data_IF_205734740671
#
_entry.id   IF_205734740671
#
_cell.length_a   1.000
_cell.length_b   1.000
_cell.length_c   1.000
_cell.angle_alpha   90.00
_cell.angle_beta   90.00
_cell.angle_gamma   90.00
#
_symmetry.space_group_name_H-M   'P 1'
#
loop_
_entity.id
_entity.type
_entity.pdbx_description
1 polymer ?
#
# COMPACT_ATOMS: atom_id res chain seq x y z
N UNK A 1 18.84 14.76 -15.56
CA UNK A 1 17.57 13.80 -15.28
C UNK A 1 16.49 14.46 -14.29
N UNK A 2 14.90 14.28 -14.74
CA UNK A 2 14.29 15.03 -14.57
C UNK A 2 13.31 15.02 -12.96
N UNK A 3 13.49 16.55 -12.24
CA UNK A 3 12.93 16.58 -10.92
C UNK A 3 11.72 15.55 -10.83
N UNK A 4 10.55 15.12 -11.53
CA UNK A 4 9.74 14.21 -11.61
C UNK A 4 10.24 12.64 -11.04
N UNK A 5 11.54 12.56 -11.92
CA UNK A 5 11.81 11.13 -11.50
C UNK A 5 12.07 10.62 -10.07
N UNK A 6 12.87 11.99 -9.67
CA UNK A 6 13.66 11.81 -8.41
C UNK A 6 12.48 12.12 -7.30
N UNK A 7 11.28 12.71 -7.71
CA UNK A 7 10.12 12.70 -6.58
C UNK A 7 9.41 11.25 -6.49
N UNK A 8 9.43 10.88 -7.45
CA UNK A 8 8.72 9.09 -7.74
C UNK A 8 9.98 8.37 -6.90
N UNK A 9 11.00 8.44 -6.96
CA UNK A 9 11.73 7.61 -6.58
C UNK A 9 11.55 7.59 -4.78
N UNK A 10 11.81 8.84 -4.53
CA UNK A 10 11.63 9.17 -2.96
C UNK A 10 10.36 8.96 -2.68
N UNK A 11 9.36 8.70 -3.26
CA UNK A 11 8.15 8.22 -2.58
C UNK A 11 8.20 6.76 -2.34
N UNK A 12 8.58 5.88 -3.70
CA UNK A 12 8.48 4.81 -3.75
C UNK A 12 9.00 4.70 -2.18
N UNK A 13 10.41 4.94 -2.28
CA UNK A 13 11.36 4.16 -1.25
C UNK A 13 10.57 4.17 0.10
N UNK A 14 10.35 5.30 0.21
CA UNK A 14 9.32 4.95 1.94
C UNK A 14 8.52 4.41 1.97
N UNK A 15 7.54 4.33 0.91
CA UNK A 15 6.32 3.15 0.43
C UNK A 15 6.87 1.67 0.53
N UNK A 16 8.37 1.55 -0.10
CA UNK A 16 9.01 0.03 0.05
C UNK A 16 8.92 -0.29 1.95
N UNK A 17 10.00 0.73 2.65
CA UNK A 17 9.44 0.92 3.90
C UNK A 17 8.86 0.71 5.03
N UNK A 18 7.36 0.81 4.52
CA UNK A 18 5.86 0.77 4.94
C UNK A 18 5.64 -0.30 4.93
N UNK A 19 5.22 -0.74 3.41
CA UNK A 19 5.58 -2.38 3.26
C UNK A 19 6.11 -3.37 3.93
N UNK A 20 7.58 -3.05 4.05
CA UNK A 20 8.28 -3.90 4.58
C UNK A 20 7.73 -4.18 6.26
N UNK A 21 7.71 -3.15 7.18
CA UNK A 21 7.38 -2.67 8.57
C UNK A 21 5.85 -3.42 8.16
N UNK A 22 5.19 -3.56 7.44
CA UNK A 22 3.61 -3.73 7.35
C UNK A 22 3.81 -5.48 7.45
N UNK A 23 4.67 -6.08 6.53
CA UNK A 23 4.86 -7.20 6.39
C UNK A 23 5.44 -8.10 7.66
N UNK A 24 6.46 -7.54 8.23
CA UNK A 24 7.12 -8.11 9.52
C UNK A 24 6.57 -7.82 10.64
N UNK A 25 4.74 -6.74 10.76
CA UNK A 25 4.87 -6.53 11.99
C UNK A 25 2.86 -7.48 12.21
N UNK A 26 2.38 -7.88 10.76
CA UNK A 26 0.87 -8.11 10.71
C UNK A 26 0.97 -9.45 9.86
N UNK A 27 0.86 -10.50 10.33
CA UNK A 27 0.61 -11.61 9.92
C UNK A 27 0.24 -11.94 8.60
N UNK A 28 -0.92 -10.75 8.25
CA UNK A 28 -1.98 -10.90 7.24
C UNK A 28 -1.64 -10.54 6.08
N UNK A 29 -0.42 -9.84 6.22
CA UNK A 29 0.05 -9.36 4.96
C UNK A 29 1.78 -10.19 4.65
N UNK A 30 1.94 -11.42 5.45
CA UNK A 30 3.13 -11.94 4.84
C UNK A 30 2.95 -12.73 3.90
N UNK A 31 1.81 -13.52 3.44
CA UNK A 31 1.66 -13.70 2.03
C UNK A 31 1.62 -13.49 0.61
N UNK A 32 1.77 -12.10 1.05
CA UNK A 32 1.39 -10.85 -0.32
C UNK A 32 2.83 -11.03 -1.14
N UNK A 33 3.10 -10.90 -2.51
CA UNK A 33 4.74 -10.93 -2.60
C UNK A 33 4.65 -9.41 -3.09
N UNK A 34 6.10 -9.10 -2.06
CA UNK A 34 6.52 -7.94 -1.57
C UNK A 34 7.23 -7.11 -3.37
N UNK A 35 7.34 -7.88 -4.08
CA UNK A 35 7.95 -7.52 -4.75
C UNK A 35 7.00 -7.21 -6.04
N UNK A 36 5.87 -7.53 -6.45
CA UNK A 36 4.89 -7.36 -7.22
C UNK A 36 3.98 -5.93 -6.08
N UNK A 37 3.87 -6.19 -4.84
CA UNK A 37 3.27 -4.84 -4.31
C UNK A 37 4.59 -3.37 -4.59
N UNK A 38 6.11 -3.45 -4.94
CA UNK A 38 6.14 -2.58 -5.12
C UNK A 38 5.78 -1.94 -6.61
N UNK A 39 5.88 -3.34 -7.27
CA UNK A 39 5.39 -2.78 -8.65
C UNK A 39 4.12 -2.40 -8.98
N UNK A 40 3.30 -2.55 -8.35
CA UNK A 40 2.23 -2.20 -8.02
C UNK A 40 2.18 -0.52 -7.48
N UNK A 41 2.60 0.09 -6.70
CA UNK A 41 2.86 1.08 -6.19
C UNK A 41 4.10 1.49 -7.47
N UNK A 42 4.45 1.59 -8.18
CA UNK A 42 5.39 2.01 -8.73
C UNK A 42 4.79 2.80 -10.03
N UNK A 43 3.81 1.49 -10.41
CA UNK A 43 2.58 1.69 -11.94
C UNK A 43 1.64 3.13 -11.41
N UNK A 44 1.73 2.86 -9.92
CA UNK A 44 0.26 3.88 -9.34
C UNK A 44 0.89 5.21 -9.10
N UNK A 45 2.22 5.40 -9.52
CA UNK A 45 2.83 6.64 -9.49
C UNK A 45 3.20 7.39 -10.38
N UNK A 46 2.80 6.39 -11.68
CA UNK A 46 2.74 6.83 -12.90
C UNK A 46 1.53 7.56 -13.05
N UNK A 47 0.66 7.18 -12.23
CA UNK A 47 -0.73 8.02 -12.81
C UNK A 47 -0.90 8.58 -11.32
N UNK A 48 -0.33 9.16 -10.55
CA UNK A 48 -0.63 9.95 -9.24
C UNK A 48 0.71 10.64 -9.11
N UNK A 49 0.63 11.86 -9.01
CA UNK A 49 2.01 12.89 -8.97
C UNK A 49 2.50 12.53 -7.21
N UNK A 50 3.46 11.88 -7.28
CA UNK A 50 4.28 11.97 -6.52
C UNK A 50 4.17 13.06 -5.23
N UNK A 51 3.89 14.44 -5.85
CA UNK A 51 3.89 15.81 -4.68
C UNK A 51 3.02 15.49 -4.45
N UNK A 52 1.90 15.07 -4.38
CA UNK A 52 0.40 15.06 -3.37
C UNK A 52 0.91 14.05 -2.13
N UNK A 53 2.15 13.07 -2.31
CA UNK A 53 2.56 11.69 -1.42
C UNK A 53 3.10 12.61 -0.58
N UNK A 54 4.57 13.16 -0.57
CA UNK A 54 5.94 13.78 -0.35
C UNK A 54 4.90 14.80 0.98
N UNK A 55 4.04 15.73 0.75
CA UNK A 55 3.74 16.22 1.98
C UNK A 55 3.03 15.29 3.20
N UNK A 56 2.88 14.04 3.07
CA UNK A 56 2.11 13.41 3.90
C UNK A 56 3.06 13.05 5.13
N UNK A 57 2.60 13.16 5.90
CA UNK A 57 2.89 12.78 7.38
C UNK A 57 3.27 11.17 7.48
N UNK A 58 4.09 10.17 7.92
CA UNK A 58 4.18 8.87 7.33
C UNK A 58 2.82 7.86 8.44
N UNK A 59 2.00 8.43 9.15
CA UNK A 59 0.83 7.68 9.53
C UNK A 59 -0.39 7.90 8.04
N UNK A 60 -0.24 8.83 7.89
CA UNK A 60 -1.43 9.30 6.45
C UNK A 60 -0.61 8.84 4.85
N UNK A 61 0.35 8.59 5.13
CA UNK A 61 0.88 7.38 4.05
C UNK A 61 0.92 5.96 4.30
N UNK A 62 1.44 5.76 5.45
CA UNK A 62 1.14 4.29 6.24
C UNK A 62 -0.62 3.73 5.93
N UNK A 63 -1.23 4.67 6.35
CA UNK A 63 -2.98 4.17 5.86
C UNK A 63 -3.24 4.12 4.58
N UNK A 64 -2.77 4.94 3.61
CA UNK A 64 -2.88 5.02 2.33
C UNK A 64 -1.97 3.54 1.68
N UNK A 65 -0.62 3.13 2.10
CA UNK A 65 0.14 1.79 1.75
C UNK A 65 -0.82 1.04 1.95
N UNK A 66 -1.44 0.51 3.13
CA UNK A 66 -2.15 -0.25 4.02
C UNK A 66 -3.54 -0.38 3.27
N UNK A 67 -3.68 0.53 2.65
CA UNK A 67 -5.18 0.02 1.69
C UNK A 67 -5.17 -0.66 0.30
N UNK A 68 -4.05 -0.22 0.22
CA UNK A 68 -3.61 -1.16 -1.17
C UNK A 68 -3.05 -1.96 -1.18
N UNK A 69 -2.41 -2.32 -0.20
CA UNK A 69 -2.08 -3.47 0.63
C UNK A 69 -3.29 -4.60 0.21
N UNK A 70 -3.90 -4.15 1.09
CA UNK A 70 -5.25 -5.14 1.82
C UNK A 70 -6.06 -5.16 0.13
N UNK A 71 -6.28 -4.69 -0.35
CA UNK A 71 -6.69 -4.40 -1.85
C UNK A 71 -6.34 -5.86 -2.63
N UNK A 72 -5.22 -5.22 -2.29
CA UNK A 72 -3.81 -6.60 -3.55
C UNK A 72 -4.22 -8.37 -2.14
N UNK A 73 -4.56 -8.36 -1.46
CA UNK A 73 -4.92 -9.11 -0.41
C UNK A 73 -6.20 -9.39 -1.04
N UNK A 74 -7.04 -9.20 -1.14
CA UNK A 74 -8.16 -9.71 -1.59
C UNK A 74 -8.41 -10.16 -3.28
N UNK A 75 -7.45 -10.03 -3.62
CA UNK A 75 -7.12 -10.20 -5.31
C UNK A 75 -6.49 -11.33 -5.34
N UNK A 76 -5.18 -11.75 -4.67
CA UNK A 76 -4.32 -13.06 -4.50
C UNK A 76 -5.00 -14.02 -3.68
N UNK A 77 -5.94 -13.79 -2.59
CA UNK A 77 -6.57 -14.75 -2.06
C UNK A 77 -7.89 -15.42 -2.80
N UNK A 78 -7.81 -16.43 -3.30
CA UNK A 78 -8.66 -16.67 -4.62
C UNK A 78 -9.96 -17.33 -3.77
N UNK A 79 -10.24 -17.02 -2.51
CA UNK A 79 -11.24 -17.45 -2.15
C UNK A 79 -11.30 -17.77 -0.60
N UNK A 80 -10.24 -17.25 -0.11
CA UNK A 80 -10.19 -17.10 1.38
C UNK A 80 -10.23 -16.19 2.80
N UNK A 81 -10.95 -14.86 1.83
CA UNK A 81 -11.84 -13.96 3.05
C UNK A 81 -12.77 -14.12 3.22
N UNK A 82 -12.98 -14.23 4.85
CA UNK A 82 -14.35 -14.80 5.44
C UNK A 82 -14.76 -13.86 5.48
N UNK A 83 -16.38 -14.08 5.74
CA UNK A 83 -17.23 -12.53 5.55
C UNK A 83 -16.98 -11.59 6.83
N UNK A 84 -16.18 -11.98 8.11
CA UNK A 84 -15.71 -11.19 8.80
C UNK A 84 -14.43 -10.51 8.50
N UNK A 85 -13.69 -10.94 7.49
CA UNK A 85 -12.38 -10.15 7.10
C UNK A 85 -13.38 -8.94 6.15
N UNK A 86 -14.17 -9.19 5.22
CA UNK A 86 -14.75 -7.98 4.40
C UNK A 86 -15.39 -6.98 5.52
N UNK A 87 -16.07 -7.17 6.34
CA UNK A 87 -16.64 -6.87 6.94
C UNK A 87 -15.59 -5.81 8.26
N UNK A 88 -14.98 -6.30 8.60
CA UNK A 88 -13.59 -5.39 9.17
C UNK A 88 -13.49 -4.78 8.05
N UNK A 89 -12.66 -4.86 7.07
CA UNK A 89 -12.26 -4.09 6.09
C UNK A 89 -13.33 -2.90 5.73
N UNK A 90 -14.51 -3.44 5.35
CA UNK A 90 -15.52 -2.42 5.40
C UNK A 90 -15.79 -1.43 6.35
N UNK A 91 -15.75 -1.70 7.62
CA UNK A 91 -15.76 -1.15 9.06
C UNK A 91 -14.73 -0.30 9.02
N UNK A 92 -13.75 -0.29 8.62
CA UNK A 92 -12.66 0.21 8.76
C UNK A 92 -12.29 1.63 7.63
N UNK A 93 -12.81 1.10 6.51
CA UNK A 93 -12.84 1.97 5.49
C UNK A 93 -14.51 2.99 5.00
N UNK A 94 -15.57 2.53 6.15
CA UNK A 94 -16.71 3.33 6.30
C UNK A 94 -16.64 4.49 7.14
N UNK A 95 -15.87 3.63 8.68
CA UNK A 95 -15.76 4.64 9.93
C UNK A 95 -15.29 5.94 10.02
N UNK A 96 -14.80 6.35 8.32
CA UNK A 96 -14.68 8.30 8.12
C UNK A 96 -15.34 8.99 7.50
#
# INVERSE_FOLDING_TARGET
MTQASTEKNTVLKRISEMIDQTMENDSLYQELDRDELIETFSKLLDRVSPQILLPLNDERLKKRVRRVMATELLWTTPNDLTPEEIEMFNAVVEGR
#
